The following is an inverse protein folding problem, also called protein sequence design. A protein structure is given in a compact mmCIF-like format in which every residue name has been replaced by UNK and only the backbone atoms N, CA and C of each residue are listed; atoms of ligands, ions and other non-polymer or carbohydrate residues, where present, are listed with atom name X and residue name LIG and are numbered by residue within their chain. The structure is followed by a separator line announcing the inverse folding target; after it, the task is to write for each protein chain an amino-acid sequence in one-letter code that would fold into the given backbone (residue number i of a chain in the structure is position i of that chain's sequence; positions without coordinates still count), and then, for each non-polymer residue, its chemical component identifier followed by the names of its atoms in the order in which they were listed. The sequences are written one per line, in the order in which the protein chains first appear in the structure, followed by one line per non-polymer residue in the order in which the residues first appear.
data_IF_531870298466
#
_entry.id   IF_531870298466
#
_cell.length_a   1.000
_cell.length_b   1.000
_cell.length_c   1.000
_cell.angle_alpha   90.00
_cell.angle_beta   90.00
_cell.angle_gamma   90.00
#
_symmetry.space_group_name_H-M   'P 1'
#
loop_
_entity.id
_entity.type
_entity.pdbx_description
1 polymer ?
#
# COMPACT_ATOMS: atom_id res chain seq x y z
N UNK A 1 -7.73 9.55 -28.45
CA UNK A 1 -7.07 9.48 -27.60
C UNK A 1 -6.17 11.06 -27.43
N UNK A 2 -6.18 11.51 -25.93
CA UNK A 2 -5.30 13.09 -25.79
C UNK A 2 -4.13 12.77 -25.73
N UNK A 3 -3.45 13.29 -26.48
CA UNK A 3 -1.88 13.77 -27.26
C UNK A 3 -1.31 13.75 -25.77
N UNK A 4 -1.70 14.10 -24.68
CA UNK A 4 -1.18 14.95 -23.34
C UNK A 4 -0.86 14.14 -21.53
N UNK A 5 -0.87 12.43 -22.19
CA UNK A 5 -0.76 11.96 -21.24
C UNK A 5 0.60 11.90 -20.22
N UNK A 6 1.96 12.33 -21.01
CA UNK A 6 2.92 12.63 -20.55
C UNK A 6 3.58 13.58 -20.15
N UNK A 7 2.75 14.50 -19.76
CA UNK A 7 2.83 15.62 -18.96
C UNK A 7 2.37 15.44 -17.87
N UNK A 8 4.22 15.80 -16.55
CA UNK A 8 3.96 15.72 -15.67
C UNK A 8 2.94 16.90 -14.63
N UNK A 9 2.70 17.96 -15.18
CA UNK A 9 1.79 19.07 -14.53
C UNK A 9 0.53 18.75 -14.29
N UNK A 10 -0.43 17.34 -14.65
CA UNK A 10 -1.20 16.81 -13.65
C UNK A 10 -0.88 16.43 -12.57
N UNK A 11 0.59 16.28 -12.33
CA UNK A 11 0.41 15.72 -10.88
C UNK A 11 0.87 16.48 -9.85
N UNK A 12 1.33 17.97 -10.48
CA UNK A 12 1.86 19.05 -9.24
C UNK A 12 0.84 19.05 -8.65
N UNK A 13 -0.29 19.60 -8.85
CA UNK A 13 -1.74 19.82 -7.92
C UNK A 13 -2.18 18.79 -7.01
N UNK A 14 -1.94 17.27 -6.57
CA UNK A 14 -1.97 16.30 -6.05
C UNK A 14 -0.44 16.50 -5.13
N UNK A 15 0.75 16.82 -5.25
CA UNK A 15 1.60 16.75 -4.74
C UNK A 15 2.06 17.85 -3.71
N UNK A 16 1.55 18.92 -4.57
CA UNK A 16 1.39 20.41 -3.75
C UNK A 16 -0.11 20.26 -2.75
N UNK A 17 -0.84 19.73 -2.60
CA UNK A 17 -2.18 19.10 -1.77
C UNK A 17 -1.31 18.33 -0.37
N UNK A 18 -0.43 16.86 -0.93
CA UNK A 18 -0.26 16.27 -0.35
C UNK A 18 1.16 16.83 0.89
N UNK A 19 2.02 18.11 -0.03
CA UNK A 19 3.03 19.07 0.22
C UNK A 19 1.85 19.67 1.81
N UNK A 20 1.33 20.24 1.10
CA UNK A 20 0.71 21.33 2.08
C UNK A 20 0.06 20.47 3.56
N UNK A 21 -0.71 19.38 3.27
CA UNK A 21 -0.86 18.66 5.06
C UNK A 21 0.30 18.47 5.28
N UNK A 22 0.89 17.89 4.96
CA UNK A 22 2.57 17.41 6.01
C UNK A 22 2.69 18.34 6.39
N UNK A 23 2.97 19.62 5.95
CA UNK A 23 3.40 21.17 6.61
C UNK A 23 2.47 21.38 7.32
N UNK A 24 1.14 21.38 7.55
CA UNK A 24 0.03 21.99 8.25
C UNK A 24 0.18 20.68 9.44
N UNK A 25 0.46 19.14 9.30
CA UNK A 25 0.72 18.18 10.13
C UNK A 25 2.59 18.83 10.95
N UNK A 26 2.86 19.00 10.46
CA UNK A 26 4.44 19.41 10.98
C UNK A 26 4.18 20.45 11.88
N UNK A 27 3.47 21.97 12.00
CA UNK A 27 3.67 23.05 12.32
C UNK A 27 2.62 22.51 13.09
N UNK A 28 1.49 21.55 13.22
CA UNK A 28 0.88 21.19 14.85
C UNK A 28 1.86 20.49 15.90
N UNK A 29 2.13 19.65 14.75
CA UNK A 29 3.39 19.44 15.78
C UNK A 29 4.37 20.00 16.82
N UNK A 30 5.43 20.94 15.70
CA UNK A 30 6.10 21.47 16.53
C UNK A 30 5.34 22.75 17.61
N UNK A 31 4.07 23.30 17.38
CA UNK A 31 3.21 23.79 18.13
C UNK A 31 3.28 22.91 19.14
N UNK A 32 3.23 22.24 19.40
CA UNK A 32 2.96 20.99 20.94
C UNK A 32 4.40 20.70 21.21
N UNK A 33 5.36 21.03 20.52
CA UNK A 33 6.56 20.23 21.23
C UNK A 33 7.20 21.90 21.71
N UNK A 34 6.63 22.88 21.21
CA UNK A 34 6.89 24.30 21.52
C UNK A 34 6.42 24.68 22.94
N UNK A 35 4.83 24.04 22.99
CA UNK A 35 4.17 23.80 24.56
C UNK A 35 4.44 22.91 25.33
N UNK A 36 5.13 21.78 24.94
CA UNK A 36 5.83 21.10 26.10
C UNK A 36 7.57 21.63 26.24
N UNK A 37 7.63 22.01 25.02
CA UNK A 37 8.88 23.03 25.99
C UNK A 37 8.59 23.70 27.20
N UNK A 38 7.85 24.78 26.90
CA UNK A 38 7.48 25.37 28.07
C UNK A 38 6.98 24.85 29.21
N UNK A 39 6.16 23.92 28.97
CA UNK A 39 5.60 23.16 30.26
C UNK A 39 7.07 22.64 30.67
N UNK A 40 8.17 22.13 30.27
CA UNK A 40 9.29 21.02 30.60
C UNK A 40 10.25 22.61 30.97
N UNK A 41 10.06 23.91 30.68
CA UNK A 41 10.92 24.86 30.85
C UNK A 41 11.18 25.90 32.27
N UNK A 42 10.56 25.44 33.38
CA UNK A 42 10.38 25.28 34.40
C UNK A 42 11.82 25.56 34.94
N UNK A 43 12.79 24.46 34.47
CA UNK A 43 14.00 24.04 34.20
C UNK A 43 15.02 22.83 33.45
N UNK A 44 15.02 22.77 32.38
CA UNK A 44 15.75 21.67 31.55
C UNK A 44 17.23 21.80 31.69
N UNK A 45 18.06 20.99 32.44
CA UNK A 45 19.43 21.23 32.94
C UNK A 45 20.12 20.67 31.82
N UNK A 46 21.10 20.37 31.79
CA UNK A 46 21.97 19.84 30.28
C UNK A 46 21.58 18.30 30.08
N UNK A 47 20.47 17.89 30.09
CA UNK A 47 20.71 16.56 29.56
C UNK A 47 19.94 16.19 28.20
N UNK A 48 19.88 17.51 27.28
CA UNK A 48 19.33 17.32 25.99
C UNK A 48 20.23 16.92 24.77
N UNK A 49 21.71 17.55 24.99
CA UNK A 49 22.69 16.67 23.97
C UNK A 49 22.74 15.10 23.52
N UNK A 50 22.46 14.16 24.14
CA UNK A 50 22.20 12.95 23.62
C UNK A 50 21.78 12.90 21.86
N UNK A 51 20.59 13.49 22.00
CA UNK A 51 19.44 13.56 21.24
C UNK A 51 19.60 14.17 19.75
N UNK A 52 20.28 15.23 20.20
CA UNK A 52 20.88 15.99 18.83
C UNK A 52 22.01 15.18 18.13
N UNK A 53 22.83 14.53 18.87
CA UNK A 53 23.87 13.62 18.32
C UNK A 53 22.89 12.07 17.58
N UNK A 54 22.40 11.70 17.77
CA UNK A 54 21.56 10.48 17.10
C UNK A 54 20.88 10.99 15.98
N UNK A 55 19.84 12.36 16.08
CA UNK A 55 19.64 12.53 14.55
C UNK A 55 20.51 12.92 13.70
N UNK A 56 21.90 13.64 13.84
CA UNK A 56 22.63 14.03 12.80
C UNK A 56 23.35 12.43 12.31
N UNK A 57 23.49 11.35 12.60
CA UNK A 57 24.00 9.89 12.72
C UNK A 57 22.54 9.17 11.84
N UNK A 58 21.88 9.36 11.97
CA UNK A 58 20.36 8.78 10.84
C UNK A 58 20.44 10.05 9.78
N UNK A 59 20.89 11.18 9.86
CA UNK A 59 20.92 11.99 8.39
C UNK A 59 22.45 11.65 7.63
N UNK A 60 23.52 10.91 8.51
CA UNK A 60 25.10 10.26 7.59
C UNK A 60 24.07 9.66 6.99
N UNK A 61 23.72 8.30 7.49
CA UNK A 61 23.92 6.96 7.23
C UNK A 61 22.48 7.18 5.97
N UNK A 62 21.59 8.35 6.30
CA UNK A 62 20.82 8.32 4.82
C UNK A 62 21.57 8.62 3.52
N UNK A 63 22.24 9.78 3.80
CA UNK A 63 22.92 10.43 2.90
C UNK A 63 24.43 9.10 2.27
N UNK A 64 24.49 8.23 3.00
CA UNK A 64 25.27 7.02 2.38
C UNK A 64 24.71 5.96 1.42
N UNK A 65 22.92 5.68 1.92
CA UNK A 65 22.46 4.97 1.31
C UNK A 65 22.38 5.38 -0.37
N UNK A 66 22.77 6.96 -0.57
CA UNK A 66 22.23 6.81 -1.96
C UNK A 66 22.78 6.22 -2.86
N UNK A 67 22.25 5.41 -4.15
CA UNK A 67 23.21 4.22 -4.79
C UNK A 67 23.81 4.88 -6.00
N UNK A 68 25.28 5.00 -6.15
CA UNK A 68 25.87 5.30 -7.09
C UNK A 68 25.25 4.59 -8.61
N UNK A 69 25.08 6.02 -9.47
CA UNK A 69 24.49 5.99 -10.55
C UNK A 69 25.01 5.20 -11.44
N UNK A 70 26.08 4.43 -11.64
CA UNK A 70 26.81 3.83 -12.46
C UNK A 70 26.33 2.21 -13.14
N UNK A 71 25.71 1.61 -12.09
CA UNK A 71 24.97 -0.12 -12.54
C UNK A 71 23.77 -0.08 -13.52
N UNK A 72 24.62 -0.39 -14.94
CA UNK A 72 23.37 -0.28 -16.12
C UNK A 72 23.07 -1.55 -16.20
N UNK A 73 22.12 -2.61 -14.86
CA UNK A 73 21.90 -3.41 -15.36
C UNK A 73 20.26 -3.53 -16.62
N UNK A 74 20.10 -4.76 -16.91
CA UNK A 74 19.04 -5.04 -18.17
C UNK A 74 17.85 -4.31 -18.01
N UNK A 75 17.41 -3.80 -16.81
CA UNK A 75 16.24 -3.29 -16.71
C UNK A 75 15.85 -1.79 -17.02
N UNK A 76 15.22 -1.94 -17.92
CA UNK A 76 14.73 -0.22 -18.44
C UNK A 76 14.24 0.66 -17.21
N UNK A 77 14.66 1.77 -17.28
CA UNK A 77 15.17 3.10 -16.21
C UNK A 77 13.77 3.36 -15.25
N UNK A 78 12.56 3.37 -15.76
CA UNK A 78 11.32 4.24 -15.55
C UNK A 78 11.25 3.26 -13.85
N UNK A 79 11.41 1.82 -14.23
CA UNK A 79 10.64 1.26 -13.07
C UNK A 79 10.88 1.14 -11.49
N UNK A 80 12.36 1.93 -11.66
CA UNK A 80 13.90 2.01 -10.56
C UNK A 80 13.27 3.63 -9.93
N UNK A 81 12.81 4.52 -10.58
CA UNK A 81 12.32 5.51 -10.25
C UNK A 81 10.89 5.62 -9.18
N UNK A 82 9.93 5.03 -9.96
CA UNK A 82 8.73 5.01 -9.45
C UNK A 82 8.87 3.82 -8.21
N UNK A 83 9.52 2.84 -7.50
CA UNK A 83 10.03 2.47 -6.70
C UNK A 83 10.23 3.18 -5.65
N UNK A 84 11.68 3.98 -5.87
CA UNK A 84 12.17 4.82 -5.12
C UNK A 84 10.66 6.09 -4.17
N UNK A 85 10.09 6.33 -5.38
CA UNK A 85 9.15 7.64 -5.10
C UNK A 85 8.20 6.62 -4.08
N UNK A 86 7.47 5.89 -4.43
CA UNK A 86 6.78 4.79 -4.05
C UNK A 86 7.14 4.25 -2.56
N UNK A 87 8.35 4.16 -2.33
CA UNK A 87 8.68 3.30 -0.78
C UNK A 87 9.36 4.92 0.38
N UNK A 88 9.52 5.51 -0.65
CA UNK A 88 9.68 6.98 -0.23
C UNK A 88 8.57 7.66 0.65
N UNK A 89 7.71 7.42 -0.29
CA UNK A 89 6.33 8.24 0.38
C UNK A 89 5.36 7.29 1.60
N UNK A 90 5.57 5.76 1.07
CA UNK A 90 5.39 4.87 2.24
C UNK A 90 5.53 4.75 3.62
N UNK A 91 7.09 5.66 3.61
CA UNK A 91 7.74 5.33 4.49
C UNK A 91 7.48 6.41 5.57
N UNK A 92 7.09 7.53 5.14
CA UNK A 92 6.88 8.49 5.43
C UNK A 92 5.39 8.79 6.21
N UNK A 93 4.17 7.88 5.28
CA UNK A 93 3.14 7.62 5.64
C UNK A 93 2.90 6.60 6.94
N UNK A 94 3.47 5.75 6.88
CA UNK A 94 3.94 5.12 7.95
C UNK A 94 4.29 5.62 9.28
N UNK A 95 5.59 6.10 9.31
CA UNK A 95 5.77 7.33 10.16
C UNK A 95 5.10 7.75 10.78
N UNK A 96 4.05 8.47 9.75
CA UNK A 96 3.14 9.38 10.27
C UNK A 96 2.32 8.68 11.26
N UNK A 97 1.65 7.72 10.92
CA UNK A 97 0.54 7.13 11.32
C UNK A 97 1.08 6.56 12.97
N UNK A 98 2.15 5.77 13.06
CA UNK A 98 3.65 5.38 14.50
C UNK A 98 3.23 6.80 14.81
N UNK A 99 3.88 7.99 15.01
CA UNK A 99 3.62 9.18 15.57
C UNK A 99 2.61 9.56 16.23
N UNK A 100 1.43 9.35 15.17
CA UNK A 100 0.01 9.82 15.73
C UNK A 100 -0.24 8.97 16.39
N UNK A 101 -0.08 7.80 16.34
CA UNK A 101 -0.34 6.93 17.35
C UNK A 101 -0.15 6.56 18.54
N UNK A 102 1.73 6.92 18.61
CA UNK A 102 2.01 7.13 20.00
C UNK A 102 1.72 8.28 21.07
N UNK A 103 1.37 9.62 20.19
CA UNK A 103 1.20 10.66 20.80
C UNK A 103 -0.81 10.57 21.26
N UNK A 104 -1.40 9.82 20.07
CA UNK A 104 -2.69 9.66 20.95
C UNK A 104 -2.79 8.91 22.23
N UNK A 105 -2.03 7.64 22.35
CA UNK A 105 -1.67 6.79 23.44
C UNK A 105 -1.26 7.36 24.86
N UNK A 106 -0.25 7.97 24.62
CA UNK A 106 0.29 9.08 25.32
C UNK A 106 -0.63 9.74 25.83
N UNK A 107 -1.42 10.50 25.13
CA UNK A 107 -2.63 11.62 25.96
C UNK A 107 -3.57 10.93 26.10
N UNK A 108 -3.84 9.98 25.89
CA UNK A 108 -4.79 9.39 27.11
C UNK A 108 -4.28 8.66 28.14
N UNK A 109 -3.17 7.95 28.20
CA UNK A 109 -2.48 7.47 29.17
C UNK A 109 -2.32 8.68 30.01
N UNK A 110 -2.21 9.87 29.51
CA UNK A 110 -2.21 11.12 30.79
C UNK A 110 -3.01 11.29 31.18
N UNK A 111 -4.47 11.07 30.62
CA UNK A 111 -5.56 11.51 31.06
C UNK A 111 -6.36 10.00 31.97
N UNK A 112 -5.85 9.30 31.81
CA UNK A 112 -6.01 8.35 32.51
C UNK A 112 -5.80 8.06 34.10
N UNK A 113 -4.13 8.30 33.72
CA UNK A 113 -3.69 8.88 35.26
C UNK A 113 -3.97 10.13 35.71
N UNK A 114 -4.85 10.89 35.37
CA UNK A 114 -5.14 12.33 36.02
C UNK A 114 -6.64 11.72 36.59
N UNK A 115 -7.29 10.47 36.51
CA UNK A 115 -8.42 9.91 36.74
C UNK A 115 -7.64 8.51 38.09
N UNK A 116 -6.57 8.63 38.36
CA UNK A 116 -6.47 7.75 39.56
C UNK A 116 -6.92 7.54 40.52
N UNK A 117 -6.69 9.18 41.01
CA UNK A 117 -7.27 9.71 42.61
C UNK A 117 -8.47 9.12 42.87
N UNK A 118 -9.27 9.40 42.13
CA UNK A 118 -10.97 8.36 41.99
C UNK A 118 -11.19 7.61 42.31
N UNK A 119 -10.47 6.59 41.40
CA UNK A 119 -10.33 5.02 41.26
C UNK A 119 -9.78 4.56 42.87
N UNK A 120 -8.94 5.21 43.43
CA UNK A 120 -8.39 4.76 44.40
C UNK A 120 -9.30 4.70 45.50
N UNK A 121 -10.20 5.78 45.67
CA UNK A 121 -11.66 5.84 46.39
C UNK A 121 -12.25 4.83 46.31
N UNK A 122 -12.84 4.67 44.78
CA UNK A 122 -13.80 3.29 44.50
C UNK A 122 -13.04 2.13 45.10
N UNK A 123 -12.16 1.78 44.91
CA UNK A 123 -11.06 0.81 45.56
C UNK A 123 -11.27 0.06 46.82
N UNK A 124 -11.14 1.25 47.49
CA UNK A 124 -10.89 1.48 49.04
C UNK A 124 -12.17 1.10 49.39
N UNK A 125 -13.82 1.90 49.28
CA UNK A 125 -14.22 1.41 49.29
C UNK A 125 -15.36 0.26 48.76
N UNK A 126 -14.54 -0.76 47.51
CA UNK A 126 -15.11 -2.15 47.15
C UNK A 126 -14.57 -2.71 48.20
N UNK A 127 -13.30 -3.03 48.54
CA UNK A 127 -12.40 -3.55 49.27
C UNK A 127 -13.22 -3.51 50.68
N UNK A 128 -13.55 -2.31 51.52
CA UNK A 128 -14.85 -2.48 52.41
C UNK A 128 -15.40 -3.23 52.27
N UNK A 129 -16.63 -3.14 51.48
CA UNK A 129 -17.55 -3.64 51.39
C UNK A 129 -17.51 -5.67 51.22
N UNK A 130 -16.39 -5.42 50.30
CA UNK A 130 -16.29 -7.05 50.55
C UNK A 130 -15.59 -8.08 52.16
N UNK A 131 -15.21 -6.95 52.42
CA UNK A 131 -14.22 -7.37 53.79
C UNK A 131 -15.77 -7.45 54.64
N UNK A 132 -16.79 -6.41 54.69
CA UNK A 132 -17.42 -7.09 55.43
C UNK A 132 -18.59 -7.57 55.38
N UNK A 133 -18.94 -8.36 53.42
CA UNK A 133 -19.22 -9.44 53.21
C UNK A 133 -18.67 -10.84 53.76
N UNK A 134 -17.15 -10.85 53.51
CA UNK A 134 -16.55 -12.23 53.53
C UNK A 134 -16.89 -12.43 55.46
N UNK A 135 -17.14 -11.17 56.41
CA UNK A 135 -16.90 -11.40 58.06
C UNK A 135 -18.11 -11.77 58.34
N UNK A 136 -19.49 -11.53 57.37
CA UNK A 136 -21.06 -11.65 57.19
C UNK A 136 -20.96 -13.55 57.58
N UNK A 137 -20.47 -13.83 56.75
CA UNK A 137 -19.91 -15.31 56.23
C UNK A 137 -19.20 -16.46 57.11
N UNK A 138 -18.53 -15.92 58.39
CA UNK A 138 -17.64 -16.54 58.83
C UNK A 138 -18.54 -16.53 60.36
N UNK A 139 -19.65 -15.68 60.19
CA UNK A 139 -20.32 -15.33 61.79
C UNK A 139 -21.29 -16.53 62.08
N UNK A 140 -20.90 -18.29 62.29
CA UNK A 140 -22.41 -19.04 62.16
C UNK A 140 -22.50 -19.15 63.51
N UNK A 141 -23.67 -18.06 64.04
CA UNK A 141 -23.99 -18.08 65.34
C UNK A 141 -24.57 -16.49 65.46
N UNK A 142 -24.54 -15.44 64.70
CA UNK A 142 -25.50 -14.75 64.74
C UNK A 142 -27.05 -14.77 64.87
N UNK A 143 -27.56 -14.77 66.00
CA UNK A 143 -29.01 -14.83 66.12
C UNK A 143 -30.04 -13.70 65.88
N UNK A 144 -30.96 -14.05 64.95
CA UNK A 144 -32.01 -12.94 64.33
C UNK A 144 -31.77 -11.76 64.42
N UNK A 145 -31.72 -10.88 65.47
CA UNK A 145 -31.87 -9.29 65.63
C UNK A 145 -30.04 -8.76 65.24
N UNK A 146 -29.62 -9.56 65.97
CA UNK A 146 -28.29 -8.97 65.51
C UNK A 146 -27.82 -9.37 64.06
N UNK A 147 -27.99 -9.78 63.15
CA UNK A 147 -27.68 -10.18 62.01
C UNK A 147 -28.42 -9.04 60.86
N UNK A 148 -29.64 -9.20 61.72
CA UNK A 148 -30.55 -8.04 60.90
C UNK A 148 -30.11 -6.25 61.18
N UNK A 149 -29.45 -6.23 62.26
CA UNK A 149 -29.01 -4.45 62.56
C UNK A 149 -27.50 -4.97 61.75
N UNK A 150 -26.93 -5.85 61.78
CA UNK A 150 -25.42 -5.88 60.74
C UNK A 150 -25.92 -5.70 58.86
N UNK A 151 -27.28 -6.29 58.65
CA UNK A 151 -27.84 -5.92 57.30
C UNK A 151 -28.33 -4.56 56.90
N UNK A 152 -28.78 -4.27 58.10
CA UNK A 152 -29.46 -2.51 57.97
C UNK A 152 -28.13 -1.51 58.08
N UNK A 153 -27.11 -2.19 58.85
CA UNK A 153 -25.63 -1.07 58.20
C UNK A 153 -24.95 -1.01 57.22
N UNK A 154 -25.14 -2.41 56.75
CA UNK A 154 -24.58 -2.33 55.22
C UNK A 154 -25.25 -1.63 54.28
N UNK A 155 -26.72 -1.79 54.43
CA UNK A 155 -27.48 -0.95 53.44
C UNK A 155 -27.54 0.44 53.77
N UNK A 156 -27.11 1.13 54.86
CA UNK A 156 -27.03 2.35 55.22
C UNK A 156 -25.58 3.06 54.66
N UNK A 157 -24.46 2.22 54.57
CA UNK A 157 -23.18 1.84 53.98
C UNK A 157 -23.32 2.41 52.58
N UNK A 158 -23.96 1.19 52.08
CA UNK A 158 -24.36 0.95 50.92
C UNK A 158 -24.83 2.02 50.04
N UNK A 159 -25.90 2.77 50.63
CA UNK A 159 -26.77 3.95 50.37
C UNK A 159 -25.79 5.51 50.22
N UNK A 160 -25.13 5.33 51.30
CA UNK A 160 -24.13 6.25 51.70
C UNK A 160 -23.05 6.39 49.98
N UNK A 161 -22.61 5.37 50.27
CA UNK A 161 -21.42 5.10 48.85
C UNK A 161 -22.02 5.51 47.57
N UNK A 162 -23.94 5.47 47.33
CA UNK A 162 -24.25 5.96 46.22
C UNK A 162 -24.33 7.49 46.48
N UNK A 163 -24.85 7.84 47.56
CA UNK A 163 -24.90 9.28 47.69
C UNK A 163 -23.62 10.33 47.17
N UNK A 164 -21.75 9.56 48.25
CA UNK A 164 -21.06 9.76 47.61
C UNK A 164 -20.21 10.13 46.23
N UNK A 165 -21.00 9.02 45.33
CA UNK A 165 -20.57 8.69 43.98
C UNK A 165 -21.37 9.58 43.70
N UNK A 166 -22.75 9.73 43.80
CA UNK A 166 -23.62 11.08 43.12
C UNK A 166 -23.41 12.18 43.18
N UNK A 167 -22.93 12.63 44.85
CA UNK A 167 -21.61 13.78 45.16
C UNK A 167 -20.26 14.01 44.50
N UNK A 168 -20.15 13.12 44.06
CA UNK A 168 -18.62 13.27 43.12
C UNK A 168 -19.31 13.25 41.89
N UNK A 169 -19.88 12.54 41.21
CA UNK A 169 -20.39 12.58 39.88
C UNK A 169 -20.70 13.98 39.73
N UNK A 170 -21.68 14.85 40.59
CA UNK A 170 -22.51 15.94 40.49
C UNK A 170 -21.55 17.04 40.85
N UNK A 171 -20.12 16.95 41.52
CA UNK A 171 -19.03 17.74 42.12
C UNK A 171 -18.58 17.63 40.79
N UNK A 172 -18.12 16.70 39.27
CA UNK A 172 -17.55 16.49 38.55
C UNK A 172 -18.26 17.50 37.31
N UNK A 173 -19.52 17.24 37.48
CA UNK A 173 -20.38 18.27 36.73
C UNK A 173 -20.87 19.64 37.47
N UNK A 174 -20.24 20.00 38.72
CA UNK A 174 -20.40 21.54 38.71
C UNK A 174 -18.86 22.09 38.91
N UNK A 175 -18.98 23.21 37.73
CA UNK A 175 -17.58 23.65 38.22
C UNK A 175 -17.90 24.45 39.86
N UNK A 176 -16.49 24.41 39.73
CA UNK A 176 -16.96 25.13 41.61
C UNK A 176 -17.47 26.33 41.61
N UNK A 177 -18.49 26.32 42.40
CA UNK A 177 -18.97 27.60 42.87
C UNK A 177 -18.18 27.79 43.96
N UNK A 178 -17.39 29.45 43.43
CA UNK A 178 -16.84 29.94 44.17
C UNK A 178 -17.67 30.92 44.96
N UNK A 179 -17.41 30.61 46.23
CA UNK A 179 -18.12 31.83 47.29
C UNK A 179 -18.08 32.94 46.75
N UNK A 180 -19.66 33.51 46.92
CA UNK A 180 -19.98 34.58 46.40
C UNK A 180 -19.31 35.92 46.95
N UNK A 181 -18.28 35.79 46.73
CA UNK A 181 -18.25 38.12 47.21
C UNK A 181 -18.50 38.57 45.56
N UNK A 182 -18.67 39.83 45.80
CA UNK A 182 -19.96 40.50 45.13
C UNK A 182 -19.10 41.29 43.89
N UNK A 183 -19.32 40.34 42.81
CA UNK A 183 -19.24 41.30 41.07
C UNK A 183 -17.84 41.04 40.82
N UNK A 184 -17.29 39.99 40.49
CA UNK A 184 -16.34 39.72 39.27
C UNK A 184 -16.99 39.31 38.03
N UNK A 185 -16.48 39.78 37.18
CA UNK A 185 -17.11 39.14 35.90
C UNK A 185 -17.21 37.75 35.34
N UNK A 186 -18.49 36.99 35.34
CA UNK A 186 -18.26 35.57 35.01
C UNK A 186 -17.31 35.29 33.84
N UNK A 187 -15.92 34.64 33.79
CA UNK A 187 -15.39 34.15 32.95
C UNK A 187 -15.99 32.84 31.65
N UNK A 188 -16.52 33.29 30.09
CA UNK A 188 -17.38 32.94 29.65
C UNK A 188 -16.12 31.85 29.19
N UNK A 189 -16.75 30.40 29.52
CA UNK A 189 -16.25 29.40 29.45
C UNK A 189 -16.64 27.76 30.11
N UNK A 190 -17.32 27.65 31.19
CA UNK A 190 -17.94 26.59 31.62
C UNK A 190 -18.64 25.68 31.14
N UNK A 191 -19.73 25.78 29.79
CA UNK A 191 -20.80 24.93 28.93
C UNK A 191 -19.48 23.71 27.89
N UNK A 192 -18.30 23.95 28.08
CA UNK A 192 -17.31 23.31 26.48
C UNK A 192 -16.87 22.03 27.00
N UNK A 193 -16.85 21.56 27.91
CA UNK A 193 -16.07 20.09 28.37
C UNK A 193 -16.87 19.13 28.25
N UNK A 194 -18.22 18.88 28.21
CA UNK A 194 -18.47 17.93 27.71
C UNK A 194 -18.89 17.62 25.91
N UNK A 195 -18.99 18.89 25.66
CA UNK A 195 -18.88 18.75 24.05
C UNK A 195 -17.12 18.38 23.25
N UNK A 196 -16.19 18.84 24.30
CA UNK A 196 -14.44 18.39 24.34
C UNK A 196 -14.64 17.37 24.04
N UNK A 197 -15.05 16.09 25.36
CA UNK A 197 -15.14 14.70 25.52
C UNK A 197 -15.71 13.64 24.42
N UNK A 198 -17.16 14.36 23.68
CA UNK A 198 -17.50 13.63 22.61
C UNK A 198 -16.29 13.69 21.65
N UNK A 199 -15.95 15.04 21.34
CA UNK A 199 -15.39 15.19 20.28
C UNK A 199 -14.41 14.39 19.88
N UNK A 200 -13.61 14.42 21.21
CA UNK A 200 -11.82 13.76 21.28
C UNK A 200 -12.47 12.09 21.05
N UNK A 201 -13.40 11.68 21.95
CA UNK A 201 -13.82 10.29 21.71
C UNK A 201 -14.27 9.82 20.23
N UNK A 202 -14.95 10.61 19.42
CA UNK A 202 -14.94 10.61 17.72
C UNK A 202 -13.74 10.60 16.87
N UNK A 203 -12.81 11.69 17.29
CA UNK A 203 -11.82 12.02 17.03
C UNK A 203 -10.69 11.05 17.03
N UNK A 204 -10.91 10.33 18.14
CA UNK A 204 -10.25 8.86 18.27
C UNK A 204 -10.79 7.53 17.53
N UNK A 205 -11.82 7.78 17.19
CA UNK A 205 -12.43 6.40 16.47
C UNK A 205 -11.98 6.53 14.65
N UNK A 206 -12.43 7.90 14.28
CA UNK A 206 -12.47 8.47 13.02
C UNK A 206 -11.45 8.62 12.61
N UNK A 207 -10.49 9.06 13.22
CA UNK A 207 -9.09 9.75 12.35
C UNK A 207 -8.40 7.98 12.29
N UNK A 208 -8.38 7.41 13.41
CA UNK A 208 -7.15 6.09 12.69
C UNK A 208 -8.13 4.88 12.20
N UNK A 209 -9.46 4.92 11.66
CA UNK A 209 -10.09 4.26 10.84
C UNK A 209 -10.20 5.20 9.39
N UNK A 210 -9.76 6.36 9.09
CA UNK A 210 -10.42 7.04 8.25
C UNK A 210 -8.77 6.72 7.60
N UNK A 211 -7.70 6.91 8.09
CA UNK A 211 -6.17 6.91 8.19
C UNK A 211 -6.11 5.56 7.45
N UNK A 212 -6.58 4.22 8.21
CA UNK A 212 -6.48 3.04 7.43
C UNK A 212 -7.06 2.73 6.30
N UNK A 213 -8.02 2.91 6.47
CA UNK A 213 -8.86 3.25 5.03
C UNK A 213 -8.12 4.14 3.73
N UNK A 214 -7.27 5.07 3.99
CA UNK A 214 -6.90 5.78 3.35
C UNK A 214 -5.72 4.91 2.54
N UNK A 215 -5.58 4.27 3.46
CA UNK A 215 -4.24 3.18 3.84
C UNK A 215 -4.09 2.36 2.33
N UNK A 216 -5.07 1.74 2.94
CA UNK A 216 -5.82 0.64 2.15
C UNK A 216 -6.38 0.88 0.56
N UNK A 217 -6.52 1.62 0.29
CA UNK A 217 -7.41 2.49 -0.85
C UNK A 217 -5.98 3.03 -1.65
N UNK A 218 -4.83 3.30 -1.01
CA UNK A 218 -4.20 3.56 -2.22
C UNK A 218 -2.80 2.67 -2.55
N UNK A 219 -3.17 1.67 -1.46
CA UNK A 219 -1.92 0.17 -1.72
C UNK A 219 -2.72 -0.30 -2.98
N UNK A 220 -4.06 -0.33 -3.22
CA UNK A 220 -5.04 -0.93 -4.13
C UNK A 220 -4.69 -0.40 -5.29
N UNK A 221 -5.03 1.25 -5.25
CA UNK A 221 -4.51 1.70 -6.12
C UNK A 221 -3.05 1.61 -7.14
N UNK A 222 -2.47 1.33 -6.39
CA UNK A 222 -0.98 1.29 -6.22
C UNK A 222 -0.77 -0.12 -7.19
N UNK A 223 -1.45 -1.14 -6.88
CA UNK A 223 -1.19 -1.90 -7.48
C UNK A 223 -1.99 -2.54 -8.66
N UNK A 224 -2.97 -1.95 -8.78
CA UNK A 224 -3.61 -1.86 -9.95
C UNK A 224 -3.35 -1.01 -11.05
N UNK A 225 -2.59 0.07 -10.76
CA UNK A 225 -1.87 1.18 -11.34
C UNK A 225 -0.67 0.34 -12.30
N UNK A 226 -0.04 -0.58 -11.36
CA UNK A 226 0.93 -1.43 -11.65
C UNK A 226 0.75 -2.48 -12.68
N UNK A 227 -0.29 -3.30 -12.15
CA UNK A 227 -0.88 -4.26 -13.04
C UNK A 227 -1.64 -4.16 -14.57
N UNK A 228 -2.10 -2.61 -14.99
CA UNK A 228 -2.03 -1.74 -16.04
C UNK A 228 -0.78 -1.50 -17.03
N UNK A 229 0.62 -1.05 -16.20
CA UNK A 229 1.42 -1.14 -16.91
C UNK A 229 2.04 -2.18 -17.31
N UNK A 230 2.04 -3.28 -16.32
CA UNK A 230 2.58 -4.28 -16.86
C UNK A 230 1.70 -5.05 -17.85
N UNK A 231 0.13 -4.78 -18.04
CA UNK A 231 -0.40 -5.18 -19.27
C UNK A 231 -0.17 -4.65 -20.63
N UNK A 232 0.04 -3.40 -20.36
CA UNK A 232 0.40 -3.00 -21.62
C UNK A 232 1.69 -3.21 -22.03
N UNK A 233 2.88 -3.32 -21.46
CA UNK A 233 4.18 -3.89 -22.13
C UNK A 233 4.03 -5.29 -22.80
N UNK A 234 3.56 -6.14 -21.61
CA UNK A 234 2.64 -7.41 -22.01
C UNK A 234 2.32 -7.35 -23.83
N UNK A 235 1.56 -6.49 -24.16
CA UNK A 235 0.80 -6.18 -24.84
C UNK A 235 1.48 -5.77 -25.92
N UNK A 236 2.52 -5.14 -26.05
CA UNK A 236 3.50 -4.52 -26.69
C UNK A 236 4.57 -5.51 -27.25
N UNK A 237 5.35 -6.09 -25.95
CA UNK A 237 6.11 -7.21 -26.42
C UNK A 237 5.77 -8.18 -27.27
N UNK A 238 4.15 -8.62 -27.13
CA UNK A 238 3.42 -9.86 -27.47
C UNK A 238 3.46 -9.45 -29.04
N UNK A 239 2.80 -7.63 -29.16
CA UNK A 239 2.43 -7.19 -30.55
C UNK A 239 3.65 -7.18 -31.43
N UNK A 240 5.21 -6.47 -30.68
CA UNK A 240 6.29 -7.07 -31.17
C UNK A 240 7.02 -7.96 -31.92
N UNK A 241 6.42 -9.48 -30.70
CA UNK A 241 6.94 -10.62 -31.25
C UNK A 241 6.20 -11.51 -32.20
N UNK A 242 4.90 -10.40 -32.38
CA UNK A 242 3.73 -11.23 -33.41
C UNK A 242 3.88 -10.45 -34.28
N UNK A 243 4.29 -8.96 -34.23
CA UNK A 243 5.42 -8.25 -35.87
C UNK A 243 6.13 -9.33 -36.41
N UNK A 244 5.47 -9.78 -37.75
CA UNK A 244 6.73 -10.75 -38.38
C UNK A 244 7.96 -10.00 -38.83
N UNK A 245 8.57 -9.19 -38.59
CA UNK A 245 9.50 -8.31 -38.54
C UNK A 245 11.04 -8.77 -38.46
N UNK A 246 10.90 -10.18 -38.00
CA UNK A 246 11.99 -10.96 -37.62
C UNK A 246 12.27 -11.73 -39.14
N UNK A 247 12.90 -10.82 -40.18
CA UNK A 247 13.56 -11.13 -41.42
C UNK A 247 12.81 -12.38 -42.16
N UNK A 248 11.72 -11.64 -43.27
CA UNK A 248 11.33 -12.55 -44.34
C UNK A 248 12.44 -12.40 -45.20
N UNK A 249 13.73 -13.12 -44.77
CA UNK A 249 14.95 -13.11 -46.19
C UNK A 249 14.50 -14.63 -46.39
N UNK A 250 14.47 -14.76 -47.35
CA UNK A 250 14.21 -16.56 -48.08
C UNK A 250 15.18 -17.30 -47.40
N UNK A 251 15.07 -18.20 -46.98
CA UNK A 251 16.10 -19.12 -46.14
C UNK A 251 15.87 -20.26 -47.05
N UNK A 252 17.16 -20.49 -47.44
CA UNK A 252 17.37 -22.01 -48.55
C UNK A 252 17.73 -23.06 -47.44
N UNK A 253 16.70 -24.07 -47.19
CA UNK A 253 16.66 -25.01 -46.55
C UNK A 253 17.46 -26.54 -46.95
N UNK A 254 16.85 -26.67 -48.09
CA UNK A 254 17.83 -27.68 -49.06
C UNK A 254 17.99 -27.55 -50.55
N UNK A 255 19.05 -28.12 -51.32
CA UNK A 255 19.05 -27.71 -52.14
C UNK A 255 19.06 -28.68 -52.97
N UNK A 256 18.97 -29.39 -54.24
CA UNK A 256 18.64 -30.14 -55.61
C UNK A 256 17.66 -31.42 -54.91
N UNK A 257 16.70 -31.32 -54.14
CA UNK A 257 15.67 -32.26 -54.08
C UNK A 257 14.91 -32.56 -55.60
N UNK A 258 15.64 -33.49 -55.94
CA UNK A 258 15.18 -34.01 -57.34
C UNK A 258 14.71 -32.99 -58.23
N UNK A 259 15.56 -32.09 -58.13
CA UNK A 259 15.53 -30.58 -59.38
C UNK A 259 14.91 -29.90 -58.59
N UNK A 260 14.42 -29.63 -57.39
CA UNK A 260 13.72 -28.88 -56.49
C UNK A 260 15.08 -28.15 -55.32
N UNK A 261 14.43 -26.79 -54.98
CA UNK A 261 15.06 -26.03 -54.26
C UNK A 261 14.13 -25.87 -53.07
N UNK A 262 14.13 -26.29 -51.77
CA UNK A 262 13.21 -26.14 -50.41
C UNK A 262 13.85 -25.00 -49.61
N UNK A 263 12.76 -23.95 -49.92
CA UNK A 263 13.42 -22.53 -49.31
C UNK A 263 12.17 -22.42 -48.49
N UNK A 264 12.63 -21.57 -46.95
CA UNK A 264 11.35 -20.83 -45.71
C UNK A 264 11.20 -19.57 -46.32
N UNK A 265 10.60 -19.51 -46.53
CA UNK A 265 9.60 -18.22 -45.85
C UNK A 265 8.57 -17.43 -45.26
N UNK A 266 9.22 -16.97 -44.20
CA UNK A 266 7.66 -16.94 -42.99
C UNK A 266 7.70 -17.87 -41.92
N UNK A 267 6.41 -18.56 -42.23
CA UNK A 267 5.92 -19.64 -41.73
C UNK A 267 5.85 -21.03 -42.65
N UNK A 268 5.79 -20.93 -43.75
CA UNK A 268 5.91 -22.06 -44.77
C UNK A 268 7.29 -22.31 -45.96
N UNK A 269 6.97 -23.56 -45.97
CA UNK A 269 8.33 -23.75 -46.93
C UNK A 269 7.57 -24.25 -48.44
N UNK A 270 8.27 -23.62 -49.29
CA UNK A 270 8.07 -23.57 -51.20
C UNK A 270 9.08 -24.69 -51.31
N UNK A 271 9.11 -25.60 -52.01
CA UNK A 271 9.73 -25.65 -53.14
C UNK A 271 9.64 -25.60 -54.85
N UNK A 272 10.84 -25.13 -54.81
CA UNK A 272 10.61 -24.39 -56.60
C UNK A 272 12.12 -25.19 -57.33
N UNK A 273 10.94 -25.36 -58.74
CA UNK A 273 12.31 -25.89 -59.57
C UNK A 273 13.30 -25.30 -59.78
N UNK A 274 14.63 -25.92 -59.74
CA UNK A 274 15.83 -25.62 -60.20
C UNK A 274 16.05 -23.80 -61.17
N UNK A 275 14.58 -25.13 -62.24
CA UNK A 275 15.00 -24.04 -63.65
C UNK A 275 14.17 -23.18 -63.53
N UNK A 276 13.47 -22.71 -62.97
CA UNK A 276 12.49 -21.92 -62.37
C UNK A 276 13.44 -20.43 -62.27
N UNK A 277 14.75 -20.48 -61.48
CA UNK A 277 15.70 -19.45 -61.14
C UNK A 277 15.07 -19.30 -59.58
N UNK A 278 15.90 -17.83 -59.05
CA UNK A 278 15.98 -16.99 -57.94
C UNK A 278 14.29 -17.08 -57.36
N UNK A 279 14.00 -17.32 -56.08
CA UNK A 279 12.93 -17.24 -55.45
C UNK A 279 12.42 -15.76 -55.39
N UNK A 280 11.49 -15.22 -55.87
CA UNK A 280 10.69 -14.27 -55.66
C UNK A 280 9.49 -14.44 -54.94
N UNK A 281 8.92 -13.94 -53.50
CA UNK A 281 7.62 -14.37 -53.08
C UNK A 281 6.77 -13.43 -54.02
N UNK A 282 7.16 -12.17 -54.60
CA UNK A 282 5.96 -11.61 -55.40
C UNK A 282 5.36 -12.50 -56.50
N UNK A 283 6.27 -13.43 -57.25
CA UNK A 283 5.85 -14.93 -58.08
C UNK A 283 5.05 -15.46 -57.72
N UNK A 284 5.59 -15.80 -56.32
CA UNK A 284 4.61 -17.35 -55.79
C UNK A 284 3.24 -16.60 -55.79
N UNK A 285 3.11 -15.74 -55.05
CA UNK A 285 2.00 -15.08 -54.65
C UNK A 285 1.07 -15.06 -55.85
N UNK A 286 1.51 -14.18 -57.00
CA UNK A 286 1.21 -14.63 -58.55
C UNK A 286 1.18 -15.70 -58.90
N UNK A 287 1.39 -17.06 -58.77
CA UNK A 287 1.24 -18.27 -59.17
C UNK A 287 2.11 -18.07 -60.58
N UNK A 288 3.50 -17.35 -60.32
CA UNK A 288 3.73 -16.98 -61.92
C UNK A 288 5.32 -18.59 -62.31
N UNK A 289 5.33 -19.23 -61.25
CA UNK A 289 6.00 -20.52 -61.51
C UNK A 289 4.99 -21.69 -61.85
N UNK A 290 6.05 -21.81 -62.82
CA UNK A 290 5.25 -23.51 -63.59
C UNK A 290 5.50 -24.70 -62.64
N UNK A 291 6.26 -24.46 -61.84
CA UNK A 291 6.58 -25.90 -60.68
C UNK A 291 6.97 -25.65 -59.77
N UNK A 292 5.85 -25.19 -59.11
CA UNK A 292 6.32 -24.91 -57.46
C UNK A 292 4.89 -25.11 -56.54
N UNK A 293 5.76 -25.71 -55.26
CA UNK A 293 4.31 -26.35 -54.33
C UNK A 293 4.95 -25.91 -52.72
N UNK A 294 4.07 -25.50 -52.12
CA UNK A 294 4.21 -24.78 -51.06
C UNK A 294 3.49 -26.01 -49.63
N UNK A 295 4.23 -26.02 -48.57
CA UNK A 295 3.98 -26.63 -46.99
C UNK A 295 4.49 -26.21 -46.05
N UNK A 296 3.31 -26.58 -45.12
CA UNK A 296 3.82 -25.97 -43.85
C UNK A 296 5.10 -26.69 -42.98
N UNK A 297 5.99 -28.21 -43.54
CA UNK A 297 6.93 -28.77 -43.19
C UNK A 297 7.74 -29.00 -44.34
N UNK A 298 8.83 -29.40 -43.95
CA UNK A 298 9.88 -29.85 -45.42
C UNK A 298 9.14 -31.15 -45.48
N UNK A 299 8.64 -32.35 -44.70
CA UNK A 299 8.58 -33.30 -45.78
C UNK A 299 7.16 -33.51 -46.23
N UNK A 300 5.94 -32.15 -45.98
CA UNK A 300 4.85 -31.70 -46.30
C UNK A 300 5.16 -31.70 -48.10
N UNK A 301 6.31 -30.83 -48.17
CA UNK A 301 7.11 -30.35 -49.36
C UNK A 301 7.36 -31.40 -50.41
N UNK A 302 8.20 -32.18 -49.64
CA UNK A 302 8.75 -33.40 -50.20
C UNK A 302 7.73 -34.47 -51.29
N UNK A 303 6.85 -34.58 -50.28
CA UNK A 303 5.51 -35.28 -50.66
C UNK A 303 5.06 -34.82 -51.99
N UNK A 304 5.06 -34.00 -51.69
CA UNK A 304 4.31 -32.95 -53.01
C UNK A 304 5.05 -32.51 -54.02
N UNK A 305 6.51 -32.90 -53.79
CA UNK A 305 7.68 -32.92 -54.71
C UNK A 305 7.44 -34.46 -55.56
N UNK A 306 7.48 -35.17 -54.55
CA UNK A 306 7.28 -36.74 -55.17
C UNK A 306 6.44 -36.95 -55.96
N UNK A 307 5.34 -36.35 -55.75
CA UNK A 307 3.83 -36.80 -56.06
C UNK A 307 4.03 -35.76 -57.74
N UNK A 308 4.51 -34.53 -58.41
CA UNK A 308 4.60 -33.99 -59.07
C UNK A 308 5.70 -34.59 -59.90
N UNK A 309 6.71 -35.47 -59.27
CA UNK A 309 7.87 -35.83 -60.08
C UNK A 309 7.57 -37.07 -60.35
N UNK A 310 6.64 -38.01 -60.09
CA UNK A 310 6.04 -39.19 -60.00
C UNK A 310 5.05 -39.43 -61.05
N UNK A 311 4.01 -38.24 -61.31
CA UNK A 311 2.96 -38.03 -62.11
C UNK A 311 3.27 -37.79 -63.70
N UNK A 312 4.67 -37.43 -63.71
CA UNK A 312 5.22 -37.34 -64.97
C UNK A 312 5.10 -39.00 -65.32
N UNK A 313 4.14 -39.12 -66.52
CA UNK A 313 4.39 -40.33 -67.35
C UNK A 313 5.52 -39.74 -67.80
N UNK A 314 6.34 -40.98 -68.29
CA UNK A 314 7.75 -40.84 -69.02
C UNK A 314 7.50 -40.42 -70.25
N UNK A 315 7.44 -39.25 -70.52
CA UNK A 315 7.04 -38.86 -72.09
C UNK A 315 8.85 -38.71 -72.88
N UNK A 316 8.98 -39.92 -72.84
CA UNK A 316 9.93 -40.75 -73.82
C UNK A 316 10.28 -39.54 -74.87
N UNK A 317 11.54 -38.89 -74.20
CA UNK A 317 12.74 -38.54 -75.39
C UNK A 317 13.30 -39.59 -75.84
N UNK A 318 12.87 -39.55 -77.50
CA UNK A 318 13.77 -40.60 -78.23
C UNK A 318 15.27 -40.16 -77.95
N UNK A 319 16.16 -41.42 -77.57
CA UNK A 319 17.58 -41.04 -78.09
C UNK A 319 18.08 -40.50 -79.09
N UNK A 320 18.67 -39.51 -79.26
CA UNK A 320 19.20 -38.52 -80.45
C UNK A 320 20.06 -40.00 -80.50
N UNK A 321 19.73 -40.24 -82.25
CA UNK A 321 20.63 -40.67 -83.20
C UNK A 321 22.59 -40.37 -82.89
N UNK A 322 23.06 -41.30 -82.50
CA UNK A 322 24.61 -41.33 -82.76
C UNK A 322 25.35 -40.58 -83.76
N UNK A 323 26.63 -39.83 -83.56
CA UNK A 323 26.75 -38.89 -84.79
C UNK A 323 27.85 -39.16 -85.83
#
# INVERSE_FOLDING_TARGET
MPKDANNPRWMLPAVAAGLAVVLCLLAVVLVQLAGLRRQLGGGAGPAAGPLAGRLEQIEREFKALKPSETDSGPYPYPLRRYSVIYNSTMSFLFVAVVVNTVITVWLYWKLLRSLRPEQRLLREVQAALKGMEERLDVLPGLSGPARAAMLERLEALSRRAETLLAELASRAGRPAAAKSGPASPVPPGAGRRPLLRRLLEAWFVIVPVGLLAAFVAYEAWGTAQYRREVRRRLSRAVEKAASPTGQLQPQLVLEGYKDFNVIRYGSRFYGLAQAEGAFEIEKVRRKAYRRCVEGATVEAVKRLIDELVGTQPATGRAPLPPP
#
